data_IF_044959932765
#
_entry.id   IF_044959932765
#
_cell.length_a   1.000
_cell.length_b   1.000
_cell.length_c   1.000
_cell.angle_alpha   90.00
_cell.angle_beta   90.00
_cell.angle_gamma   90.00
#
_symmetry.space_group_name_H-M   'P 1'
#
loop_
_entity.id
_entity.type
_entity.pdbx_description
1 polymer ?
#
# COMPACT_ATOMS: atom_id res chain seq x y z
N UNK A 1 17.29 -4.27 -47.24
CA UNK A 1 16.92 -4.09 -46.12
C UNK A 1 15.96 -3.15 -45.66
N UNK A 2 14.82 -3.33 -45.00
CA UNK A 2 14.08 -2.40 -44.85
C UNK A 2 13.48 -3.27 -43.18
N UNK A 3 14.26 -2.26 -42.28
CA UNK A 3 13.08 -2.33 -40.98
C UNK A 3 13.01 -0.72 -40.49
N UNK A 4 12.33 -0.43 -39.93
CA UNK A 4 12.04 0.87 -39.39
C UNK A 4 10.70 1.53 -40.18
N UNK A 5 9.43 0.91 -40.88
CA UNK A 5 8.47 1.57 -40.72
C UNK A 5 7.39 1.11 -40.74
N UNK A 6 7.03 0.81 -39.62
CA UNK A 6 5.64 0.14 -38.82
C UNK A 6 5.88 0.88 -36.97
N UNK A 7 6.33 1.69 -36.54
CA UNK A 7 6.79 2.19 -35.55
C UNK A 7 5.63 3.00 -35.06
N UNK A 8 5.43 3.45 -36.11
CA UNK A 8 4.66 4.84 -35.90
C UNK A 8 2.95 4.77 -35.91
N UNK A 9 2.63 3.84 -36.67
CA UNK A 9 1.03 3.76 -36.43
C UNK A 9 0.82 2.92 -35.00
N UNK A 10 1.94 2.29 -34.27
CA UNK A 10 1.35 1.89 -32.59
C UNK A 10 1.89 2.48 -32.30
N UNK A 11 2.34 4.14 -32.36
CA UNK A 11 2.36 4.60 -31.13
C UNK A 11 1.41 5.98 -31.34
N UNK A 12 0.09 5.52 -32.09
CA UNK A 12 -1.20 6.84 -31.77
C UNK A 12 -2.18 6.09 -31.32
N UNK A 13 -1.97 4.64 -30.83
CA UNK A 13 -2.88 3.73 -29.92
C UNK A 13 -2.60 3.76 -28.22
N UNK A 14 -1.34 4.74 -28.24
CA UNK A 14 -0.20 5.06 -26.95
C UNK A 14 -1.32 5.66 -25.84
N UNK A 15 -2.21 5.20 -26.06
CA UNK A 15 -2.80 5.13 -24.28
C UNK A 15 -3.36 3.93 -23.22
N UNK A 16 -2.11 3.43 -23.78
CA UNK A 16 -1.75 1.87 -23.33
C UNK A 16 -1.63 2.32 -21.50
N UNK A 17 -2.13 1.31 -20.73
CA UNK A 17 -2.51 1.30 -19.40
C UNK A 17 -0.55 1.23 -19.17
N UNK A 18 0.01 0.55 -19.70
CA UNK A 18 1.39 0.11 -19.98
C UNK A 18 2.41 1.60 -19.76
N UNK A 19 1.91 2.41 -20.62
CA UNK A 19 2.57 3.75 -20.61
C UNK A 19 2.56 4.19 -19.88
N UNK A 20 1.36 5.02 -19.03
CA UNK A 20 0.64 5.50 -18.08
C UNK A 20 1.72 5.10 -16.77
N UNK A 21 1.67 4.15 -16.41
CA UNK A 21 2.86 3.43 -15.47
C UNK A 21 4.17 3.83 -15.77
N UNK A 22 4.53 3.87 -16.79
CA UNK A 22 5.99 4.67 -16.96
C UNK A 22 6.16 5.78 -17.08
N UNK A 23 5.18 6.18 -17.12
CA UNK A 23 4.92 8.21 -17.37
C UNK A 23 4.99 8.41 -15.89
N UNK A 24 4.13 7.62 -15.17
CA UNK A 24 4.21 8.15 -13.40
C UNK A 24 5.30 7.63 -12.77
N UNK A 25 6.68 6.10 -13.37
CA UNK A 25 7.80 6.52 -12.46
C UNK A 25 8.42 7.65 -12.99
N UNK A 26 8.35 7.81 -14.31
CA UNK A 26 9.01 9.29 -14.73
C UNK A 26 8.70 10.37 -13.86
N UNK A 27 7.44 10.73 -13.38
CA UNK A 27 7.16 12.05 -12.67
C UNK A 27 7.23 12.00 -11.59
N UNK A 28 7.74 10.40 -10.80
CA UNK A 28 7.80 10.50 -9.23
C UNK A 28 9.19 10.54 -8.92
N UNK A 29 9.95 10.20 -10.06
CA UNK A 29 11.58 10.61 -9.68
C UNK A 29 11.71 11.86 -10.01
N UNK A 30 10.72 13.18 -11.20
CA UNK A 30 11.01 14.29 -10.93
C UNK A 30 10.53 14.68 -10.03
N UNK A 31 9.95 14.11 -9.06
CA UNK A 31 9.02 14.44 -7.60
C UNK A 31 7.93 15.79 -7.74
N UNK A 32 7.24 15.09 -9.56
CA UNK A 32 6.28 15.96 -9.69
C UNK A 32 5.19 15.03 -9.48
N UNK A 33 4.82 14.69 -7.82
CA UNK A 33 3.98 13.33 -7.31
C UNK A 33 2.62 13.60 -7.82
N UNK A 34 1.38 14.73 -7.44
CA UNK A 34 0.20 14.70 -8.34
C UNK A 34 0.18 14.26 -9.02
N UNK A 35 0.96 14.23 -10.56
CA UNK A 35 1.19 14.22 -11.64
C UNK A 35 1.36 12.06 -11.93
N UNK A 36 2.44 11.85 -11.16
CA UNK A 36 2.57 10.60 -11.22
C UNK A 36 1.55 10.08 -10.64
N UNK A 37 0.64 10.73 -9.41
CA UNK A 37 -0.69 9.99 -9.21
C UNK A 37 -1.35 9.60 -10.34
N UNK A 38 -1.78 10.74 -11.08
CA UNK A 38 -3.15 10.71 -12.48
C UNK A 38 -2.15 9.71 -12.90
N UNK A 39 -1.25 9.68 -13.51
CA UNK A 39 -0.70 8.54 -14.58
C UNK A 39 -0.89 7.16 -13.88
N UNK A 40 -0.41 6.95 -12.70
CA UNK A 40 -0.99 5.44 -12.36
C UNK A 40 -2.25 5.21 -12.54
N UNK A 41 -3.17 6.10 -11.71
CA UNK A 41 -4.87 5.83 -11.62
C UNK A 41 -5.52 5.71 -13.66
N UNK A 42 -5.00 6.29 -14.78
CA UNK A 42 -5.06 6.13 -15.95
C UNK A 42 -4.41 4.76 -16.05
N UNK A 43 -3.43 4.51 -15.81
CA UNK A 43 -2.58 3.47 -16.10
C UNK A 43 -3.05 2.23 -14.65
N UNK A 44 -4.52 2.49 -13.98
CA UNK A 44 -5.16 1.64 -13.30
C UNK A 44 -4.02 0.80 -12.20
N UNK A 45 -2.44 1.17 -11.95
CA UNK A 45 -1.77 0.17 -11.04
C UNK A 45 -2.24 1.10 -9.86
N UNK A 46 -3.31 0.54 -9.35
CA UNK A 46 -3.52 0.83 -7.68
C UNK A 46 -2.39 0.53 -6.55
N UNK A 47 -1.58 -0.05 -6.87
CA UNK A 47 -0.40 -0.27 -6.14
C UNK A 47 0.89 0.75 -5.81
N UNK A 48 1.02 1.02 -7.31
CA UNK A 48 1.61 2.22 -6.89
C UNK A 48 1.02 3.71 -6.65
N UNK A 49 -0.24 3.70 -6.41
CA UNK A 49 -1.08 4.89 -6.39
C UNK A 49 -0.91 4.76 -4.84
N UNK A 50 -1.13 3.75 -3.98
CA UNK A 50 -1.52 3.04 -2.59
C UNK A 50 0.36 3.72 -2.18
N UNK A 51 1.01 3.22 -2.80
CA UNK A 51 2.90 3.63 -2.62
C UNK A 51 2.82 5.01 -2.34
N UNK A 52 2.59 5.57 -3.38
CA UNK A 52 2.90 6.76 -3.94
C UNK A 52 2.39 7.71 -2.44
N UNK A 53 0.88 7.54 -2.28
CA UNK A 53 0.23 8.28 -0.85
C UNK A 53 0.64 7.78 0.14
N UNK A 54 1.23 6.27 0.51
CA UNK A 54 1.92 6.51 2.17
C UNK A 54 3.16 7.16 2.32
N UNK A 55 3.49 7.09 0.83
CA UNK A 55 5.35 7.01 1.09
C UNK A 55 6.18 8.54 0.81
N UNK A 56 5.39 9.04 -0.31
CA UNK A 56 5.89 10.18 -0.56
C UNK A 56 4.36 11.37 -0.41
N UNK A 57 3.31 11.25 -0.72
CA UNK A 57 2.34 12.29 -0.22
C UNK A 57 2.30 12.25 1.35
N UNK A 58 2.43 11.19 2.01
CA UNK A 58 2.00 10.97 3.66
C UNK A 58 0.33 11.40 3.68
N UNK A 59 -0.27 10.71 3.10
CA UNK A 59 -1.65 10.72 2.41
C UNK A 59 -2.20 9.43 2.99
N UNK A 60 -2.59 8.83 4.14
CA UNK A 60 -2.48 7.74 4.98
C UNK A 60 -3.86 7.53 4.56
N UNK A 61 -4.90 8.35 4.66
CA UNK A 61 -6.44 7.93 4.79
C UNK A 61 -6.86 8.05 3.65
N UNK A 62 -6.24 8.62 2.45
CA UNK A 62 -6.58 8.66 1.16
C UNK A 62 -6.25 6.90 0.97
N UNK A 63 -5.20 6.28 0.97
CA UNK A 63 -4.55 5.35 1.01
C UNK A 63 -5.82 4.34 1.13
N UNK A 64 -6.08 4.36 2.74
CA UNK A 64 -7.00 3.47 3.07
C UNK A 64 -8.31 3.54 2.66
N UNK A 65 -9.03 4.67 2.33
CA UNK A 65 -10.13 4.75 1.58
C UNK A 65 -9.99 3.71 -0.23
N UNK A 66 -9.35 4.20 -1.23
CA UNK A 66 -8.89 3.43 -2.15
C UNK A 66 -8.80 1.52 -1.82
N UNK A 67 -8.06 1.23 -0.91
CA UNK A 67 -8.25 0.00 -0.02
C UNK A 67 -9.20 -0.75 0.11
N UNK A 68 -10.02 0.12 1.02
CA UNK A 68 -11.53 -0.21 0.97
C UNK A 68 -12.25 -0.57 0.17
N UNK A 69 -12.04 0.47 -0.54
CA UNK A 69 -13.50 0.38 -1.93
C UNK A 69 -13.70 -1.30 -3.10
N UNK A 70 -11.97 -1.55 -3.15
CA UNK A 70 -11.93 -2.70 -3.47
C UNK A 70 -10.38 -3.37 -2.91
N UNK A 71 -10.37 -4.31 -2.02
CA UNK A 71 -9.10 -4.74 -1.43
C UNK A 71 -8.85 -5.25 -2.68
N UNK A 72 -6.86 -5.71 -2.56
CA UNK A 72 -6.63 -6.96 -3.13
C UNK A 72 -5.74 -6.89 -2.14
N UNK A 73 -4.93 -8.36 -1.95
CA UNK A 73 -4.04 -8.90 -1.40
C UNK A 73 -2.77 -8.35 -1.49
N UNK A 74 -1.97 -7.44 -2.93
CA UNK A 74 -1.56 -6.47 -2.82
C UNK A 74 -1.12 -5.48 -2.01
N UNK A 75 -2.36 -4.39 -2.49
CA UNK A 75 -2.40 -3.14 -1.94
C UNK A 75 -2.61 -3.21 -0.27
N UNK A 76 -3.28 -4.65 0.81
CA UNK A 76 -3.95 -4.66 1.80
C UNK A 76 -2.27 -5.44 2.33
N UNK A 77 -1.54 -6.05 1.83
CA UNK A 77 0.07 -6.04 2.32
C UNK A 77 0.56 -4.80 2.29
N UNK A 78 1.08 -3.62 1.53
CA UNK A 78 1.44 -2.76 1.60
C UNK A 78 1.31 -2.04 2.77
N UNK A 79 -0.17 -1.83 3.00
CA UNK A 79 -0.43 -0.95 4.30
C UNK A 79 -0.26 -1.37 5.30
N UNK A 80 -0.58 -2.60 5.45
CA UNK A 80 -0.38 -3.64 6.51
C UNK A 80 1.02 -3.27 7.26
N UNK A 81 2.18 -3.64 6.11
CA UNK A 81 3.79 -3.19 6.57
C UNK A 81 3.80 -1.54 6.71
N UNK A 82 3.48 -1.49 5.93
CA UNK A 82 3.47 0.33 6.54
C UNK A 82 3.27 0.93 7.98
N UNK A 83 1.63 0.31 8.12
CA UNK A 83 1.33 0.20 10.02
C UNK A 83 1.88 -0.13 10.93
N UNK A 84 2.49 -1.55 10.50
CA UNK A 84 3.80 -2.06 11.45
C UNK A 84 4.65 -1.17 11.75
N UNK A 85 5.09 -0.68 10.98
CA UNK A 85 5.94 0.53 11.18
C UNK A 85 5.81 1.51 12.17
N UNK A 86 3.97 2.18 11.96
CA UNK A 86 3.43 3.40 12.72
C UNK A 86 3.38 2.55 13.93
N UNK A 87 3.51 1.59 14.45
CA UNK A 87 2.99 0.69 15.95
C UNK A 87 1.72 0.60 16.32
N UNK A 88 0.54 0.85 15.29
CA UNK A 88 -0.53 0.41 15.23
C UNK A 88 -1.08 -0.90 15.42
N UNK A 89 -0.97 -1.46 16.56
CA UNK A 89 -1.38 -3.52 16.02
C UNK A 89 -2.83 -3.43 15.55
N UNK A 90 -3.58 -3.35 15.47
CA UNK A 90 -4.83 -3.61 15.49
C UNK A 90 -5.11 -3.18 14.16
N UNK A 91 -4.69 -2.01 13.63
CA UNK A 91 -5.36 -1.56 12.36
C UNK A 91 -4.10 -2.79 11.07
N UNK A 92 -2.95 -2.82 11.78
CA UNK A 92 -1.78 -3.87 11.38
C UNK A 92 -2.62 -4.99 11.15
N UNK A 93 -2.98 -5.49 12.33
CA UNK A 93 -4.12 -7.29 12.21
C UNK A 93 -4.97 -6.96 11.17
N UNK A 94 -6.05 -6.11 11.37
CA UNK A 94 -6.87 -6.52 10.12
C UNK A 94 -6.51 -6.31 8.62
N UNK A 95 -5.41 -5.46 8.24
CA UNK A 95 -5.40 -5.42 6.87
C UNK A 95 -4.28 -6.99 6.59
N UNK A 96 -3.54 -7.57 7.54
CA UNK A 96 -2.41 -8.82 7.31
C UNK A 96 -3.63 -9.77 6.98
N UNK A 97 -4.70 -9.76 7.48
CA UNK A 97 -6.21 -10.65 7.54
C UNK A 97 -6.57 -10.42 6.38
N UNK A 98 -6.75 -9.10 5.73
CA UNK A 98 -6.95 -9.28 4.94
C UNK A 98 -6.38 -9.45 3.22
N UNK A 99 -5.19 -8.74 3.25
CA UNK A 99 -3.75 -9.60 2.80
C UNK A 99 -4.06 -11.62 2.84
N UNK A 100 -4.88 -12.20 3.84
CA UNK A 100 -4.46 -13.43 3.86
C UNK A 100 -3.16 -13.81 4.70
N UNK A 101 -2.81 -13.02 5.47
CA UNK A 101 -1.29 -13.43 6.03
C UNK A 101 -1.54 -13.97 7.47
N UNK A 102 -2.32 -14.84 7.49
CA UNK A 102 -2.73 -15.53 9.04
C UNK A 102 -1.68 -15.61 10.33
N UNK A 103 -0.50 -15.65 9.71
CA UNK A 103 0.53 -15.92 10.28
C UNK A 103 0.88 -14.86 11.07
N UNK A 104 1.04 -14.15 10.17
CA UNK A 104 1.98 -12.34 10.71
C UNK A 104 0.50 -11.92 11.36
N UNK A 105 -0.41 -11.86 10.87
CA UNK A 105 -1.65 -11.76 11.91
C UNK A 105 -1.83 -11.67 13.47
N UNK A 106 -1.15 -13.20 13.61
CA UNK A 106 -1.61 -14.12 14.74
C UNK A 106 0.04 -13.61 15.33
N UNK A 107 1.37 -13.83 14.93
CA UNK A 107 1.81 -13.30 15.41
C UNK A 107 2.42 -11.80 16.26
N UNK A 108 1.86 -10.75 15.86
CA UNK A 108 1.10 -9.40 16.14
C UNK A 108 0.20 -9.58 17.23
N UNK A 109 -0.94 -10.32 17.14
CA UNK A 109 -1.97 -10.22 17.99
C UNK A 109 -1.37 -10.77 19.55
N UNK A 110 -0.80 -12.07 19.18
CA UNK A 110 0.10 -12.52 20.33
C UNK A 110 0.80 -11.89 20.92
N UNK A 111 1.65 -10.58 20.47
CA UNK A 111 2.48 -9.88 20.98
C UNK A 111 2.07 -8.65 21.99
N UNK A 112 0.94 -8.12 21.25
CA UNK A 112 -0.29 -7.26 21.28
C UNK A 112 -0.58 -7.70 22.44
N UNK A 113 -1.12 -9.19 23.11
CA UNK A 113 -1.91 -9.14 23.84
C UNK A 113 -0.76 -9.17 25.30
N UNK A 114 0.34 -9.81 25.09
CA UNK A 114 1.37 -10.02 26.24
C UNK A 114 1.72 -8.79 26.97
N UNK A 115 1.97 -7.82 25.55
CA UNK A 115 2.38 -6.03 26.62
C UNK A 115 0.73 -5.61 26.77
N UNK A 116 -0.29 -6.01 26.76
CA UNK A 116 -1.25 -5.78 27.72
C UNK A 116 -1.34 -6.09 29.11
N UNK A 117 -0.89 -7.48 29.04
CA UNK A 117 -1.10 -8.14 30.60
C UNK A 117 0.54 -8.09 31.14
N UNK A 118 1.44 -6.82 30.76
CA UNK A 118 2.63 -6.65 31.63
C UNK A 118 2.44 -4.99 31.78
N UNK A 119 1.23 -4.81 31.35
CA UNK A 119 0.92 -3.00 31.86
C UNK A 119 0.15 -3.79 33.30
N UNK A 120 -0.72 -4.60 33.42
CA UNK A 120 -1.39 -4.84 35.36
C UNK A 120 -0.38 -5.25 36.07
N UNK A 121 -0.35 -3.89 37.05
CA UNK A 121 0.71 -4.10 38.19
C UNK A 121 0.23 -5.29 38.94
N UNK A 122 1.43 -5.90 39.54
CA UNK A 122 1.55 -7.83 40.24
C UNK A 122 0.47 -7.28 41.01
N UNK A 123 -0.02 -5.82 41.99
CA UNK A 123 -0.25 -5.31 43.26
C UNK A 123 -2.08 -5.50 43.13
N UNK A 124 -2.81 -5.53 41.78
CA UNK A 124 -3.81 -5.87 41.11
C UNK A 124 -4.34 -7.18 41.73
N UNK A 125 -3.51 -8.42 42.16
CA UNK A 125 -3.80 -9.39 42.35
C UNK A 125 -3.71 -9.99 43.60
N UNK A 126 -3.31 -9.40 44.55
CA UNK A 126 -3.20 -9.63 45.83
C UNK A 126 -4.03 -8.77 47.11
N UNK A 127 -5.22 -8.78 46.73
CA UNK A 127 -6.32 -8.17 47.37
C UNK A 127 -7.32 -9.41 47.98
N UNK A 128 -7.04 -10.33 47.52
CA UNK A 128 -8.39 -11.43 48.25
C UNK A 128 -8.02 -11.85 49.28
#
# INVERSE_FOLDING_TARGET
MQKRKMADPLMASVGTPSLHIAMGKIKEEKQELQKAYEYYDNGHDRAAMVKLLLFRLNDVQRAVTIIRERPSIETALIIAEFMKEKKDPLITIEFFLLAKEFEQAFEIAKVNMKKKTTEIPPSFFEQT
#
